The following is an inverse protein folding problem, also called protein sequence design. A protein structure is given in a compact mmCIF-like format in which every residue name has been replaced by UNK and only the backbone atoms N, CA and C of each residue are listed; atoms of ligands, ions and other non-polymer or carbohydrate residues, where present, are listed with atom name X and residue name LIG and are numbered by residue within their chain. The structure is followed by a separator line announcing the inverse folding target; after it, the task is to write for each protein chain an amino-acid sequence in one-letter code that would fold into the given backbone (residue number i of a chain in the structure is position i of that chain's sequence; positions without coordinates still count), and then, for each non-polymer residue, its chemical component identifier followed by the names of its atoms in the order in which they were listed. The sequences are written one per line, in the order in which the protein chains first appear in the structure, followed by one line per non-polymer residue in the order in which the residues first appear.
data_IF_429753982698
#
_entry.id   IF_429753982698
#
_cell.length_a   1.000
_cell.length_b   1.000
_cell.length_c   1.000
_cell.angle_alpha   90.00
_cell.angle_beta   90.00
_cell.angle_gamma   90.00
#
_symmetry.space_group_name_H-M   'P 1'
#
loop_
_entity.id
_entity.type
_entity.pdbx_description
1 polymer ?
#
# COMPACT_ATOMS: atom_id res chain seq x y z
N UNK A 1 -10.95 -39.37 -3.17
CA UNK A 1 -11.36 -37.79 -2.54
C UNK A 1 -9.81 -37.09 -2.80
N UNK A 2 -9.85 -35.83 -2.92
CA UNK A 2 -8.53 -35.37 -2.81
C UNK A 2 -9.39 -33.95 -2.25
N UNK A 3 -8.63 -33.54 -1.27
CA UNK A 3 -9.35 -31.99 -0.92
C UNK A 3 -8.55 -30.74 -1.78
N UNK A 4 -9.89 -29.80 -2.53
CA UNK A 4 -9.62 -28.74 -3.14
C UNK A 4 -9.17 -28.16 -1.82
N UNK A 5 -7.71 -27.26 -1.73
CA UNK A 5 -6.90 -26.61 -1.31
C UNK A 5 -7.79 -25.23 -2.13
N UNK A 6 -8.53 -24.39 -1.05
CA UNK A 6 -9.43 -23.10 -1.25
C UNK A 6 -8.12 -22.42 -1.21
N UNK A 7 -7.10 -22.14 -2.30
CA UNK A 7 -6.47 -20.55 -2.01
C UNK A 7 -7.42 -19.48 -1.97
N UNK A 8 -7.79 -18.96 -1.02
CA UNK A 8 -8.11 -17.94 -0.38
C UNK A 8 -7.08 -17.03 -0.99
N UNK A 9 -6.88 -16.11 -2.32
CA UNK A 9 -5.98 -15.14 -2.79
C UNK A 9 -6.40 -13.87 -2.02
N UNK A 10 -6.34 -13.19 -0.91
CA UNK A 10 -6.70 -11.54 -0.50
C UNK A 10 -6.07 -10.95 -1.55
N UNK A 11 -6.72 -10.98 -3.33
CA UNK A 11 -6.04 -10.73 -4.04
C UNK A 11 -6.41 -8.95 -3.97
N UNK A 12 -5.29 -8.19 -3.64
CA UNK A 12 -5.28 -6.83 -4.40
C UNK A 12 -5.51 -6.45 -5.33
N UNK A 13 -6.53 -5.32 -5.83
CA UNK A 13 -6.46 -5.93 -7.31
C UNK A 13 -5.36 -5.50 -8.22
N UNK A 14 -4.74 -5.49 -9.25
CA UNK A 14 -3.79 -5.19 -9.66
C UNK A 14 -3.55 -3.44 -10.12
N UNK A 15 -2.64 -3.21 -9.81
CA UNK A 15 -2.24 -1.60 -10.27
C UNK A 15 -2.51 -1.17 -12.01
N UNK A 16 -3.12 -0.44 -12.09
CA UNK A 16 -3.77 0.27 -13.41
C UNK A 16 -3.42 1.26 -14.05
N UNK A 17 -3.27 1.45 -14.88
CA UNK A 17 -2.75 3.02 -15.80
C UNK A 17 -3.95 4.18 -15.08
N UNK A 18 -5.15 3.90 -15.11
CA UNK A 18 -6.21 4.67 -14.51
C UNK A 18 -6.13 5.17 -13.23
N UNK A 19 -5.55 4.20 -12.76
CA UNK A 19 -5.41 4.64 -10.78
C UNK A 19 -3.98 5.49 -10.79
N UNK A 20 -2.98 5.31 -11.87
CA UNK A 20 -1.96 6.33 -11.75
C UNK A 20 -2.38 7.61 -12.35
N UNK A 21 -3.71 7.62 -13.61
CA UNK A 21 -3.96 9.02 -13.95
C UNK A 21 -5.04 9.73 -12.82
N UNK A 22 -5.60 9.18 -12.31
CA UNK A 22 -6.21 9.41 -11.21
C UNK A 22 -5.40 9.89 -9.84
N UNK A 23 -4.74 9.57 -9.92
CA UNK A 23 -3.82 10.28 -8.62
C UNK A 23 -2.88 11.74 -8.95
N UNK A 24 -2.65 11.83 -10.54
CA UNK A 24 -2.15 12.95 -11.03
C UNK A 24 -3.40 13.93 -11.56
N UNK A 25 -4.56 13.44 -11.59
CA UNK A 25 -5.68 14.63 -11.57
C UNK A 25 -5.87 14.67 -10.48
N UNK A 26 -6.48 13.84 -9.65
CA UNK A 26 -6.98 14.72 -8.25
C UNK A 26 -6.43 14.28 -6.74
N UNK A 27 -4.86 14.01 -6.88
CA UNK A 27 -3.84 14.20 -6.00
C UNK A 27 -4.30 15.90 -5.29
N UNK A 28 -4.33 15.76 -3.85
CA UNK A 28 -4.33 17.03 -3.19
C UNK A 28 -3.33 17.02 -1.66
N UNK A 29 -2.50 15.67 -1.61
CA UNK A 29 -1.69 15.67 -0.86
C UNK A 29 -0.06 15.68 -1.65
N UNK A 30 1.17 17.02 -1.53
CA UNK A 30 1.96 17.06 -2.33
C UNK A 30 3.09 16.88 -1.37
N UNK A 31 3.71 16.06 -0.87
CA UNK A 31 5.09 16.05 -0.36
C UNK A 31 6.16 16.15 -0.79
N UNK A 32 7.50 16.79 -0.46
CA UNK A 32 8.58 16.78 -0.97
C UNK A 32 9.19 15.51 -0.68
N UNK A 33 10.58 14.94 -1.72
CA UNK A 33 10.85 13.73 -1.96
C UNK A 33 12.29 13.83 -2.29
N UNK A 34 12.75 15.18 -2.09
CA UNK A 34 14.17 15.55 -3.09
C UNK A 34 14.05 16.96 -3.90
N UNK A 35 15.42 16.79 -4.31
CA UNK A 35 15.76 17.85 -5.33
C UNK A 35 14.51 17.64 -6.59
N UNK A 36 14.02 18.55 -7.01
CA UNK A 36 12.62 18.37 -8.14
C UNK A 36 11.84 17.30 -7.77
N UNK A 37 11.63 16.39 -7.04
CA UNK A 37 10.97 15.33 -6.41
C UNK A 37 9.86 16.03 -5.55
N UNK A 38 8.04 15.48 -6.07
CA UNK A 38 7.22 15.65 -5.41
C UNK A 38 6.34 13.95 -5.17
N UNK A 39 5.80 13.87 -3.94
CA UNK A 39 5.13 12.64 -3.40
C UNK A 39 3.86 12.98 -4.12
N UNK A 40 2.71 12.91 -4.58
CA UNK A 40 1.59 13.01 -5.08
C UNK A 40 0.65 11.81 -4.63
N UNK A 41 -0.41 12.19 -3.86
CA UNK A 41 -1.22 11.14 -3.01
C UNK A 41 -2.55 11.86 -3.23
N UNK A 42 -3.85 11.23 -2.83
CA UNK A 42 -5.10 10.77 -2.74
C UNK A 42 -5.64 11.03 -1.18
N UNK A 43 -5.94 12.50 -0.67
CA UNK A 43 -6.12 12.06 0.36
C UNK A 43 -7.30 11.18 1.16
N UNK A 44 -7.81 10.58 2.11
CA UNK A 44 -8.67 9.91 2.37
C UNK A 44 -10.06 10.84 1.84
N UNK A 45 -9.88 11.74 2.25
CA UNK A 45 -11.04 13.07 2.70
C UNK A 45 -11.45 13.08 1.06
N UNK A 46 -10.17 13.16 0.33
CA UNK A 46 -10.22 13.63 -1.68
C UNK A 46 -10.99 12.31 -1.64
N UNK A 47 -10.43 11.06 -1.09
CA UNK A 47 -11.49 9.74 -2.10
C UNK A 47 -12.64 10.03 -2.21
N UNK A 48 -13.59 10.58 -0.36
CA UNK A 48 -15.04 10.51 -0.52
C UNK A 48 -15.75 11.50 -0.90
N UNK A 49 -15.17 12.20 -1.66
CA UNK A 49 -15.87 13.40 -3.21
C UNK A 49 -16.46 12.71 -3.63
N UNK A 50 -17.59 13.07 -4.13
CA UNK A 50 -18.18 12.72 -5.37
C UNK A 50 -17.73 12.65 -6.75
N UNK A 51 -17.18 13.71 -7.08
CA UNK A 51 -16.43 13.60 -8.50
C UNK A 51 -15.69 13.23 -8.61
N UNK A 52 -14.24 12.44 -7.50
CA UNK A 52 -13.51 11.63 -7.45
C UNK A 52 -14.33 9.85 -7.23
N UNK A 53 -15.17 9.75 -6.64
CA UNK A 53 -16.14 8.42 -6.13
C UNK A 53 -16.65 8.19 -8.00
N UNK A 54 -17.66 9.13 -8.59
CA UNK A 54 -17.48 8.86 -9.91
C UNK A 54 -16.77 8.85 -11.12
N UNK A 55 -15.52 9.37 -11.17
CA UNK A 55 -14.15 9.24 -11.72
C UNK A 55 -13.58 7.67 -11.42
N UNK A 56 -13.71 7.14 -10.29
CA UNK A 56 -13.15 5.89 -10.00
C UNK A 56 -13.83 4.58 -9.55
N UNK A 57 -15.29 5.20 -9.77
CA UNK A 57 -15.73 3.93 -9.57
C UNK A 57 -15.15 2.46 -8.64
N UNK A 58 -15.58 1.53 -8.63
CA UNK A 58 -15.19 0.61 -7.57
C UNK A 58 -13.54 0.37 -7.11
N UNK A 59 -12.92 1.52 -8.11
CA UNK A 59 -11.40 1.72 -7.59
C UNK A 59 -10.73 2.59 -6.56
N UNK A 60 -11.98 3.22 -6.23
CA UNK A 60 -11.83 4.52 -4.86
C UNK A 60 -10.58 3.74 -3.63
N UNK A 61 -11.15 2.54 -3.08
CA UNK A 61 -9.90 2.34 -2.09
C UNK A 61 -8.99 1.83 -2.58
N UNK A 62 -8.45 1.38 -3.92
CA UNK A 62 -7.51 1.11 -4.36
C UNK A 62 -5.98 2.24 -4.43
N UNK A 63 -6.77 3.11 -5.22
CA UNK A 63 -6.20 4.40 -4.90
C UNK A 63 -5.68 5.08 -3.93
N UNK A 64 -6.09 5.10 -2.76
CA UNK A 64 -5.76 4.85 -1.51
C UNK A 64 -3.91 4.57 -1.10
N UNK A 65 -3.90 3.62 -1.36
CA UNK A 65 -2.60 2.70 -1.54
C UNK A 65 -1.82 3.10 -2.13
N UNK A 66 -1.79 4.39 -3.37
CA UNK A 66 -0.77 4.67 -4.70
C UNK A 66 -0.03 5.56 -3.98
N UNK A 67 1.01 5.77 -4.11
CA UNK A 67 2.00 7.09 -4.24
C UNK A 67 2.74 7.22 -5.69
N UNK A 68 2.35 8.73 -6.19
CA UNK A 68 3.36 8.65 -7.61
C UNK A 68 4.89 9.79 -7.07
N UNK A 69 5.37 9.27 -7.49
CA UNK A 69 7.16 10.26 -7.46
C UNK A 69 7.18 10.93 -8.93
N UNK A 70 6.47 12.07 -9.14
CA UNK A 70 6.95 13.08 -9.55
C UNK A 70 7.94 13.95 -9.71
N UNK A 71 8.63 14.04 -10.65
CA UNK A 71 9.85 15.18 -11.14
C UNK A 71 9.24 16.26 -11.68
N UNK A 72 9.19 17.44 -11.33
CA UNK A 72 8.75 18.83 -11.53
C UNK A 72 9.67 19.25 -12.69
N UNK A 73 11.18 18.95 -12.31
CA UNK A 73 12.04 19.85 -13.69
C UNK A 73 11.36 18.57 -15.31
N UNK A 74 11.26 17.77 -14.77
CA UNK A 74 11.24 16.62 -16.30
C UNK A 74 9.61 16.76 -16.82
N UNK A 75 8.78 16.89 -16.17
CA UNK A 75 7.53 16.43 -16.02
C UNK A 75 6.98 15.27 -16.46
N UNK A 76 7.87 13.93 -15.34
CA UNK A 76 7.63 12.71 -15.64
C UNK A 76 7.31 12.28 -14.37
N UNK A 77 6.84 11.21 -14.13
CA UNK A 77 6.59 9.94 -13.34
C UNK A 77 8.11 9.32 -13.25
N UNK A 78 8.54 9.14 -11.93
CA UNK A 78 9.90 8.80 -12.10
C UNK A 78 9.83 7.46 -11.14
N UNK A 79 8.67 6.95 -10.10
CA UNK A 79 8.44 6.01 -9.12
C UNK A 79 6.82 6.38 -9.58
N UNK A 80 6.02 4.55 -9.34
CA UNK A 80 4.98 4.22 -8.55
C UNK A 80 5.12 3.42 -7.49
N UNK A 81 4.83 3.38 -6.54
CA UNK A 81 4.90 2.86 -5.10
C UNK A 81 3.16 2.40 -4.92
N UNK A 82 3.50 1.25 -4.44
CA UNK A 82 1.86 0.52 -3.99
C UNK A 82 2.52 -0.11 -2.60
N UNK A 83 1.65 0.79 -1.35
CA UNK A 83 1.89 0.47 -0.48
C UNK A 83 0.71 -0.71 0.17
N UNK A 84 -0.25 -1.46 -0.83
CA UNK A 84 -0.82 -2.71 -0.75
C UNK A 84 -0.02 -3.46 -0.84
N UNK A 85 0.89 -3.60 -1.74
CA UNK A 85 2.16 -4.72 -2.29
C UNK A 85 3.08 -4.69 -0.86
N UNK A 86 3.13 -3.72 -0.35
CA UNK A 86 4.20 -3.80 0.71
C UNK A 86 3.86 -4.09 2.04
N UNK A 87 2.78 -4.11 2.24
CA UNK A 87 1.86 -4.13 3.15
C UNK A 87 1.66 -6.07 3.47
N UNK A 88 1.72 -6.77 1.73
CA UNK A 88 1.94 -8.04 1.93
C UNK A 88 3.24 -8.44 2.03
N UNK A 89 4.11 -7.96 1.70
CA UNK A 89 5.73 -8.43 1.47
C UNK A 89 6.25 -7.95 2.92
N UNK A 90 5.58 -7.35 4.00
CA UNK A 90 5.70 -7.64 5.34
C UNK A 90 5.96 -8.61 5.69
N UNK A 91 6.86 -9.60 6.70
CA UNK A 91 6.98 -10.52 7.52
C UNK A 91 6.47 -9.73 8.08
N UNK A 92 5.03 -11.03 9.32
CA UNK A 92 4.68 -10.49 10.77
C UNK A 92 5.76 -9.67 11.46
N UNK A 93 5.06 -8.91 12.46
CA UNK A 93 5.61 -7.61 13.28
C UNK A 93 6.49 -8.22 13.41
N UNK A 94 7.78 -7.38 13.93
CA UNK A 94 8.68 -8.51 14.56
C UNK A 94 8.31 -7.81 16.15
N UNK A 95 7.11 -7.55 16.66
CA UNK A 95 6.78 -7.19 18.02
C UNK A 95 6.50 -9.23 17.98
N UNK A 96 5.72 -9.76 16.79
CA UNK A 96 5.52 -11.74 16.86
C UNK A 96 6.88 -12.24 17.14
N UNK A 97 7.94 -11.91 17.26
CA UNK A 97 9.32 -12.38 17.35
C UNK A 97 9.30 -12.39 18.79
N UNK A 98 9.10 -11.34 19.55
CA UNK A 98 9.30 -11.36 20.95
C UNK A 98 8.30 -12.43 21.82
N UNK A 99 7.09 -12.77 21.14
CA UNK A 99 6.27 -13.78 22.06
C UNK A 99 6.91 -14.80 21.82
N UNK A 100 7.78 -14.88 21.31
CA UNK A 100 9.02 -16.57 20.75
C UNK A 100 10.24 -16.64 22.07
N UNK A 101 10.22 -15.45 22.80
CA UNK A 101 11.36 -15.38 23.39
C UNK A 101 10.81 -15.54 24.81
N UNK A 102 9.64 -14.74 25.05
CA UNK A 102 8.93 -15.33 26.12
C UNK A 102 8.09 -16.43 26.87
N UNK A 103 8.82 -17.46 25.68
CA UNK A 103 8.48 -19.42 26.07
C UNK A 103 9.88 -19.90 26.03
N UNK A 104 10.11 -19.02 27.81
CA UNK A 104 10.89 -20.19 28.39
C UNK A 104 10.67 -21.07 28.92
N UNK A 105 11.86 -22.36 28.48
CA UNK A 105 11.13 -23.69 28.99
C UNK A 105 11.62 -23.91 30.57
N UNK A 106 10.51 -24.20 31.01
CA UNK A 106 11.31 -24.46 32.20
C UNK A 106 11.32 -25.82 32.81
N UNK A 107 12.35 -26.14 32.38
CA UNK A 107 13.05 -27.41 32.33
C UNK A 107 15.01 -26.50 32.61
N UNK A 108 15.38 -25.78 33.45
CA UNK A 108 16.14 -25.81 33.70
C UNK A 108 16.29 -25.23 34.95
N UNK A 109 15.98 -26.28 35.77
CA UNK A 109 15.89 -25.92 37.70
C UNK A 109 15.56 -27.83 38.10
N UNK A 110 16.55 -28.46 37.59
CA UNK A 110 17.19 -29.96 38.57
C UNK A 110 18.02 -30.46 37.97
N UNK A 111 19.38 -30.28 38.70
CA UNK A 111 20.73 -31.01 38.45
C UNK A 111 21.55 -30.07 39.15
#
# INVERSE_FOLDING_TARGET
MTALFAFRPFTTSPLSSDMISAVLAFADVAEPAGPNRTKLRISPERLAQADVMQALGGGVARVADITVVWNEREGQVVRVIDDAQLRRSQPEPWEAYFDLFDEEPAQLRAA
#
